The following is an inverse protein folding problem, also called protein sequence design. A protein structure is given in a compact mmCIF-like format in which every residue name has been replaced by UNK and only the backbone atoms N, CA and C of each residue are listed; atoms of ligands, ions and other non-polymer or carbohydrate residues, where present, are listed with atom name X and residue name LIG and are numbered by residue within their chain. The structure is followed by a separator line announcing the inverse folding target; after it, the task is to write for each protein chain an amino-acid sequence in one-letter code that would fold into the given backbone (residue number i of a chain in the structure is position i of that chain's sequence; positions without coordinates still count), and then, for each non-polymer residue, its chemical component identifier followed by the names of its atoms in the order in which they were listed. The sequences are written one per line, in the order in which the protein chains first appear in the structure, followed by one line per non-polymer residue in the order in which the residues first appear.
data_IF_722064652298
#
_entry.id   IF_722064652298
#
_cell.length_a   1.000
_cell.length_b   1.000
_cell.length_c   1.000
_cell.angle_alpha   90.00
_cell.angle_beta   90.00
_cell.angle_gamma   90.00
#
_symmetry.space_group_name_H-M   'P 1'
#
loop_
_entity.id
_entity.type
_entity.pdbx_description
1 polymer ?
#
# COMPACT_ATOMS: atom_id res chain seq x y z
N UNK A 1 2.88 1.09 -27.13
CA UNK A 1 1.71 1.17 -26.27
C UNK A 1 1.63 0.36 -25.38
N UNK A 2 1.29 0.70 -24.13
CA UNK A 2 0.87 -0.03 -23.33
C UNK A 2 -0.74 0.43 -22.76
N UNK A 3 -2.00 0.59 -23.20
CA UNK A 3 -2.96 0.76 -22.94
C UNK A 3 -3.09 0.05 -21.54
N UNK A 4 -3.09 0.65 -20.52
CA UNK A 4 -3.67 0.67 -19.22
C UNK A 4 -5.49 0.53 -19.55
N UNK A 5 -5.82 -1.00 -19.64
CA UNK A 5 -7.45 -0.99 -19.41
C UNK A 5 -7.78 -0.31 -18.16
N UNK A 6 -8.56 0.64 -18.04
CA UNK A 6 -8.83 1.01 -16.60
C UNK A 6 -10.45 0.32 -16.86
N UNK A 7 -10.69 -0.44 -16.49
CA UNK A 7 -11.71 -1.49 -16.00
C UNK A 7 -12.42 -0.78 -14.95
N UNK A 8 -13.72 -0.14 -15.05
CA UNK A 8 -14.62 -0.45 -14.30
C UNK A 8 -14.76 -1.55 -13.67
N UNK A 9 -14.71 -1.38 -11.93
CA UNK A 9 -14.80 -2.52 -11.30
C UNK A 9 -15.87 -2.88 -10.90
N UNK A 10 -16.63 -4.09 -10.88
CA UNK A 10 -17.41 -4.36 -9.94
C UNK A 10 -17.03 -4.68 -8.57
N UNK A 11 -16.68 -3.70 -7.51
CA UNK A 11 -16.10 -3.97 -6.03
C UNK A 11 -16.97 -5.31 -5.23
N UNK A 12 -16.15 -6.00 -4.52
CA UNK A 12 -16.78 -6.80 -3.61
C UNK A 12 -18.69 -5.60 -2.75
N UNK A 13 -19.69 -7.00 -2.83
CA UNK A 13 -20.89 -6.11 -2.22
C UNK A 13 -20.79 -6.08 -0.42
N UNK A 14 -19.63 -7.14 -0.27
CA UNK A 14 -19.47 -6.96 1.26
C UNK A 14 -18.03 -7.62 1.52
N UNK A 15 -17.49 -7.16 2.82
CA UNK A 15 -16.80 -7.38 3.35
C UNK A 15 -16.70 -8.73 4.13
N UNK A 16 -15.35 -9.61 4.23
CA UNK A 16 -15.45 -10.82 5.07
C UNK A 16 -15.92 -10.83 6.28
N UNK A 17 -16.38 -11.32 7.52
CA UNK A 17 -16.47 -11.66 8.84
C UNK A 17 -15.70 -11.15 9.46
N UNK A 18 -13.95 -12.35 8.86
CA UNK A 18 -12.98 -12.09 10.02
C UNK A 18 -12.31 -10.61 9.61
N UNK A 19 -11.91 -9.87 8.50
CA UNK A 19 -11.94 -8.16 8.69
C UNK A 19 -12.84 -7.82 9.76
N UNK A 20 -14.36 -8.33 9.91
CA UNK A 20 -14.82 -7.17 10.61
C UNK A 20 -14.52 -7.43 12.32
N UNK A 21 -14.13 -8.41 12.28
CA UNK A 21 -13.47 -8.80 13.73
C UNK A 21 -12.32 -8.32 14.27
N UNK A 22 -11.46 -8.00 13.29
CA UNK A 22 -10.35 -7.76 13.03
C UNK A 22 -10.10 -5.90 13.37
N UNK A 23 -11.23 -5.45 12.83
CA UNK A 23 -11.58 -3.90 12.89
C UNK A 23 -12.09 -3.51 14.24
N UNK A 24 -12.92 -4.43 15.09
CA UNK A 24 -13.56 -4.51 16.37
C UNK A 24 -12.65 -4.76 17.27
N UNK A 25 -11.80 -5.79 16.70
CA UNK A 25 -10.21 -6.08 18.03
C UNK A 25 -9.23 -5.20 17.91
N UNK A 26 -8.81 -4.53 16.73
CA UNK A 26 -7.74 -4.04 16.95
C UNK A 26 -8.10 -2.39 17.29
N UNK A 27 -9.07 -2.05 16.27
CA UNK A 27 -9.34 -0.54 16.21
C UNK A 27 -10.35 0.05 17.32
N UNK A 28 -11.21 -1.02 17.81
CA UNK A 28 -12.36 -0.99 18.75
C UNK A 28 -13.43 -0.11 17.78
N UNK A 29 -13.47 -0.05 16.41
CA UNK A 29 -14.95 0.37 15.32
C UNK A 29 -15.91 -0.60 15.25
N UNK A 30 -17.01 -0.84 15.13
CA UNK A 30 -18.38 -1.63 15.07
C UNK A 30 -18.24 -1.88 13.50
N UNK A 31 -18.17 -0.50 12.96
CA UNK A 31 -18.46 -0.76 11.40
C UNK A 31 -17.62 0.22 10.52
N UNK A 32 -17.45 -0.25 9.32
CA UNK A 32 -16.81 0.78 8.50
C UNK A 32 -17.35 2.17 7.77
N UNK A 33 -16.71 2.78 7.94
CA UNK A 33 -17.24 4.29 7.47
C UNK A 33 -17.11 4.55 5.47
N UNK A 34 -18.33 5.15 5.13
CA UNK A 34 -18.45 4.74 3.67
C UNK A 34 -17.47 6.48 3.34
N UNK A 35 -16.56 6.23 2.27
CA UNK A 35 -15.54 7.13 0.86
C UNK A 35 -16.50 7.42 0.01
N UNK A 36 -16.49 8.91 -0.58
CA UNK A 36 -17.03 9.18 -1.22
C UNK A 36 -15.66 9.33 -2.33
N UNK A 37 -15.88 8.61 -3.58
CA UNK A 37 -15.23 8.47 -4.56
C UNK A 37 -15.65 8.61 -5.58
N UNK A 38 -14.46 9.30 -6.63
CA UNK A 38 -15.20 9.60 -8.05
C UNK A 38 -15.36 7.89 -8.58
N UNK A 39 -16.37 7.76 -9.29
CA UNK A 39 -17.13 6.71 -10.26
C UNK A 39 -16.25 6.76 -11.40
N UNK A 40 -15.90 7.66 -12.14
CA UNK A 40 -14.28 7.43 -12.90
C UNK A 40 -13.34 8.57 -13.31
N UNK A 41 -12.32 8.36 -12.51
CA UNK A 41 -11.46 9.21 -12.38
C UNK A 41 -10.97 10.59 -13.16
N UNK A 42 -11.48 9.67 -14.83
CA UNK A 42 -10.68 10.19 -16.05
C UNK A 42 -11.85 11.56 -16.52
N UNK A 43 -13.27 10.99 -15.93
CA UNK A 43 -14.47 11.73 -16.65
C UNK A 43 -15.16 12.30 -15.29
N UNK A 44 -14.73 12.50 -14.40
CA UNK A 44 -14.44 13.40 -13.11
C UNK A 44 -16.06 13.93 -12.69
N UNK A 45 -17.12 13.82 -12.53
CA UNK A 45 -18.10 14.33 -12.07
C UNK A 45 -19.00 13.42 -11.27
N UNK A 46 -19.03 12.44 -11.50
CA UNK A 46 -20.25 11.37 -10.67
C UNK A 46 -19.34 10.96 -9.44
N UNK A 47 -20.06 10.88 -7.85
CA UNK A 47 -18.96 10.68 -6.61
C UNK A 47 -20.15 9.45 -6.87
N UNK A 48 -19.42 8.27 -6.23
CA UNK A 48 -19.94 6.92 -5.65
C UNK A 48 -19.60 7.29 -4.52
N UNK A 49 -20.50 6.61 -2.96
CA UNK A 49 -20.41 6.18 -1.43
C UNK A 49 -19.80 4.81 -2.08
N UNK A 50 -18.68 4.53 -1.18
CA UNK A 50 -17.83 3.11 -1.22
C UNK A 50 -17.90 2.97 0.04
N UNK A 51 -18.19 1.79 0.84
CA UNK A 51 -17.33 1.14 2.23
C UNK A 51 -16.14 0.96 2.06
N UNK A 52 -15.29 1.75 3.28
CA UNK A 52 -14.39 1.29 3.53
C UNK A 52 -14.36 -0.31 3.53
N UNK A 53 -14.92 -1.17 4.25
CA UNK A 53 -15.22 -2.60 4.20
C UNK A 53 -15.11 -3.03 2.83
N UNK A 54 -15.91 -2.29 0.96
CA UNK A 54 -15.25 -3.10 -0.33
C UNK A 54 -14.12 -2.64 -0.18
N UNK A 55 -13.44 -1.72 0.05
CA UNK A 55 -12.04 -1.26 -0.61
C UNK A 55 -10.92 -2.57 0.10
N UNK A 56 -11.16 -2.63 1.12
CA UNK A 56 -10.61 -3.60 2.41
C UNK A 56 -10.74 -5.01 1.38
N UNK A 57 -11.27 -5.37 1.43
CA UNK A 57 -11.87 -7.31 0.48
C UNK A 57 -11.28 -6.94 -0.90
N UNK A 58 -11.62 -5.96 -1.56
CA UNK A 58 -10.43 -5.80 -2.94
C UNK A 58 -9.13 -5.86 -2.84
N UNK A 59 -8.53 -5.68 -2.14
CA UNK A 59 -7.24 -5.49 -1.48
C UNK A 59 -6.93 -6.76 -1.00
N UNK A 60 -7.49 -7.33 -0.01
CA UNK A 60 -7.25 -8.62 -0.14
C UNK A 60 -7.71 -9.68 -0.94
N UNK A 61 -8.77 -9.58 -1.87
CA UNK A 61 -9.34 -10.47 -2.93
C UNK A 61 -7.50 -10.41 -3.74
N UNK A 62 -7.16 -9.08 -4.42
CA UNK A 62 -6.25 -8.82 -4.92
C UNK A 62 -5.32 -9.55 -4.46
N UNK A 63 -4.09 -9.45 -3.11
CA UNK A 63 -3.97 -10.35 -2.79
C UNK A 63 -3.70 -11.87 -2.78
N UNK A 64 -4.96 -12.05 -2.13
CA UNK A 64 -5.14 -13.71 -2.50
C UNK A 64 -4.65 -14.41 -4.15
N UNK A 65 -4.96 -13.52 -5.28
CA UNK A 65 -4.96 -14.14 -6.68
C UNK A 65 -3.29 -13.76 -6.46
N UNK A 66 -2.28 -13.20 -6.29
CA UNK A 66 -0.91 -13.38 -6.12
C UNK A 66 -0.51 -14.87 -5.21
N UNK A 67 -1.12 -14.87 -3.77
CA UNK A 67 -0.81 -16.35 -3.48
C UNK A 67 -0.56 -17.11 -4.52
N UNK A 68 -2.29 -17.25 -5.18
CA UNK A 68 -2.78 -18.84 -6.18
C UNK A 68 -1.63 -18.42 -7.16
N UNK A 69 -0.81 -17.43 -7.20
CA UNK A 69 0.03 -17.24 -8.90
C UNK A 69 -0.99 -16.77 -9.97
N UNK A 70 -2.08 -16.36 -9.70
CA UNK A 70 -2.90 -15.75 -11.09
C UNK A 70 -2.87 -14.37 -11.18
N UNK A 71 -2.64 -14.45 -12.93
CA UNK A 71 -1.94 -13.88 -13.59
C UNK A 71 -2.94 -12.31 -13.94
N UNK A 72 -4.09 -12.56 -13.32
CA UNK A 72 -5.20 -11.51 -13.33
C UNK A 72 -5.20 -10.47 -11.70
N UNK A 73 -4.26 -10.58 -11.08
CA UNK A 73 -3.87 -10.15 -9.76
C UNK A 73 -3.53 -8.75 -9.87
N UNK A 74 -4.31 -7.30 -9.75
CA UNK A 74 -4.18 -6.24 -10.27
C UNK A 74 -3.46 -5.22 -9.29
N UNK A 75 -2.93 -4.07 -9.85
CA UNK A 75 -2.57 -3.33 -9.16
C UNK A 75 -3.61 -2.30 -8.88
N UNK A 76 -3.57 -1.76 -7.87
CA UNK A 76 -4.66 -0.73 -6.94
C UNK A 76 -4.18 0.83 -6.86
N UNK A 77 -4.84 1.69 -7.28
CA UNK A 77 -4.58 3.20 -6.96
C UNK A 77 -6.40 3.52 -6.25
N UNK A 78 -6.00 4.27 -5.09
CA UNK A 78 -7.24 4.87 -4.65
C UNK A 78 -6.16 6.54 -4.35
N UNK A 79 -7.64 7.34 -4.55
CA UNK A 79 -7.56 8.89 -4.53
C UNK A 79 -8.57 9.23 -3.12
N UNK A 80 -8.08 9.44 -2.09
CA UNK A 80 -9.59 10.23 -1.39
C UNK A 80 -8.57 10.84 -0.30
N UNK A 81 -9.21 12.13 -0.21
CA UNK A 81 -8.83 12.67 0.98
C UNK A 81 -8.28 12.99 2.19
N UNK A 82 -7.13 13.46 2.67
CA UNK A 82 -6.54 13.78 3.83
C UNK A 82 -7.87 13.41 5.33
N UNK A 83 -8.03 12.98 6.15
CA UNK A 83 -8.66 12.20 7.14
C UNK A 83 -9.68 11.26 7.01
N UNK A 84 -9.81 11.31 5.18
CA UNK A 84 -11.17 9.81 4.68
C UNK A 84 -10.49 8.19 5.74
N UNK A 85 -9.20 8.14 6.61
CA UNK A 85 -9.30 6.66 6.85
C UNK A 85 -8.03 5.90 6.06
N UNK A 86 -7.51 6.38 5.39
CA UNK A 86 -6.23 5.76 4.35
C UNK A 86 -5.82 4.53 4.76
N UNK A 87 -5.30 5.17 5.75
CA UNK A 87 -4.04 4.14 6.57
C UNK A 87 -5.01 2.66 6.77
N UNK A 88 -6.16 3.07 7.38
CA UNK A 88 -7.34 1.58 7.84
C UNK A 88 -7.32 0.66 6.26
N UNK A 89 -7.25 0.98 4.86
CA UNK A 89 -7.68 0.85 4.12
C UNK A 89 -6.56 -0.24 3.74
N UNK A 90 -5.30 -0.45 4.53
CA UNK A 90 -4.00 -0.94 4.08
C UNK A 90 -3.73 -1.63 5.12
N UNK A 91 -3.63 -1.08 6.23
CA UNK A 91 -2.83 -1.84 7.35
C UNK A 91 -4.23 -2.74 7.87
N UNK A 92 -5.32 -2.89 7.63
CA UNK A 92 -6.22 -4.18 8.28
C UNK A 92 -6.27 -4.88 7.00
N UNK A 93 -6.34 -4.87 5.97
CA UNK A 93 -5.39 -6.05 4.61
C UNK A 93 -4.76 -6.58 5.70
N UNK A 94 -3.43 -6.07 5.33
CA UNK A 94 -1.84 -6.55 6.06
C UNK A 94 -2.22 -7.56 7.36
N UNK A 95 -2.81 -6.58 8.21
CA UNK A 95 -3.06 -7.44 9.67
C UNK A 95 -3.77 -9.07 8.93
N UNK A 96 -4.63 -8.91 8.46
CA UNK A 96 -5.67 -10.25 8.01
C UNK A 96 -4.24 -11.18 6.87
N UNK A 97 -3.81 -10.54 6.21
CA UNK A 97 -3.01 -11.46 5.74
C UNK A 97 -2.17 -12.05 6.32
N UNK A 98 -1.14 -11.62 7.32
CA UNK A 98 -0.48 -12.05 8.14
C UNK A 98 -0.78 -12.85 9.00
N UNK A 99 -1.97 -12.91 9.65
CA UNK A 99 -2.95 -13.71 10.27
C UNK A 99 -2.96 -15.08 9.37
N UNK A 100 -3.66 -14.63 8.66
CA UNK A 100 -4.14 -15.95 7.91
C UNK A 100 -3.13 -16.82 7.36
N UNK A 101 -1.74 -16.32 6.37
CA UNK A 101 -1.00 -16.26 5.24
C UNK A 101 0.32 -16.57 5.58
N UNK A 102 0.47 -15.81 7.10
CA UNK A 102 1.97 -15.50 7.50
C UNK A 102 2.67 -14.37 6.04
N UNK A 103 1.96 -13.64 5.57
CA UNK A 103 2.26 -12.80 4.62
C UNK A 103 2.95 -11.50 5.38
N UNK A 104 3.96 -10.96 4.63
CA UNK A 104 4.63 -9.42 4.77
C UNK A 104 3.73 -8.34 4.05
N UNK A 105 3.67 -7.27 4.57
CA UNK A 105 3.44 -5.99 3.69
C UNK A 105 4.54 -5.44 4.26
N UNK A 106 4.57 -4.75 2.93
CA UNK A 106 5.64 -3.13 2.81
C UNK A 106 4.96 -2.43 2.56
N UNK A 107 5.15 -1.23 3.13
CA UNK A 107 4.63 0.56 3.23
C UNK A 107 5.51 0.77 2.63
N UNK A 108 5.95 1.66 1.53
CA UNK A 108 6.59 2.76 1.00
C UNK A 108 6.10 3.69 1.54
N UNK A 109 6.46 4.81 2.40
CA UNK A 109 6.00 6.04 2.75
C UNK A 109 7.45 7.58 2.33
N UNK A 110 6.72 8.64 1.74
CA UNK A 110 7.96 9.12 1.65
C UNK A 110 8.18 10.23 3.15
N UNK A 111 7.76 9.92 3.60
CA UNK A 111 7.68 11.09 5.28
C UNK A 111 8.04 10.13 6.86
N UNK A 112 9.27 10.18 7.01
CA UNK A 112 9.60 9.52 8.24
C UNK A 112 8.44 9.70 9.17
N UNK A 113 8.20 11.19 9.24
CA UNK A 113 7.63 11.65 10.98
C UNK A 113 5.79 10.71 10.84
N UNK A 114 5.72 10.49 9.36
CA UNK A 114 4.16 9.76 9.48
C UNK A 114 4.45 8.24 9.30
N UNK A 115 5.40 7.54 8.94
CA UNK A 115 6.12 6.22 8.90
C UNK A 115 5.78 6.02 10.86
N UNK A 116 6.83 6.73 11.27
CA UNK A 116 6.68 6.71 12.84
C UNK A 116 5.29 6.52 13.71
N UNK A 117 4.45 8.08 12.98
CA UNK A 117 3.16 7.82 13.41
C UNK A 117 2.40 7.23 13.55
N UNK A 118 2.07 6.82 12.55
CA UNK A 118 1.60 5.46 11.69
C UNK A 118 1.54 3.82 12.33
N UNK A 119 3.36 3.87 12.65
CA UNK A 119 4.00 2.59 13.17
C UNK A 119 3.72 2.72 14.81
N UNK A 120 3.57 3.97 15.63
CA UNK A 120 3.29 4.28 17.27
C UNK A 120 1.71 4.06 17.64
N UNK A 121 0.97 4.57 16.35
CA UNK A 121 -0.56 4.73 16.61
C UNK A 121 -0.92 2.91 16.48
N UNK A 122 -0.83 2.13 15.74
CA UNK A 122 -0.49 0.41 15.54
C UNK A 122 -0.49 0.08 17.09
N UNK A 123 0.69 0.47 18.02
CA UNK A 123 1.58 -0.23 18.91
C UNK A 123 0.73 0.44 20.13
N UNK A 124 -0.21 1.62 20.00
CA UNK A 124 -1.21 2.09 21.38
C UNK A 124 -2.46 1.34 21.60
N UNK A 125 -2.72 1.18 20.31
CA UNK A 125 -3.96 -0.09 19.82
C UNK A 125 -3.56 -1.78 20.28
N UNK A 126 -1.97 -1.46 20.72
CA UNK A 126 -2.07 -2.94 21.36
C UNK A 126 -1.43 -4.32 20.18
N UNK A 127 -0.94 -3.18 19.04
CA UNK A 127 -0.51 -4.03 17.50
C UNK A 127 1.06 -4.28 17.65
N UNK A 128 1.03 -5.36 17.99
CA UNK A 128 2.90 -5.11 18.51
C UNK A 128 3.98 -5.66 17.21
N UNK A 129 3.05 -6.31 16.05
CA UNK A 129 3.34 -6.91 15.04
C UNK A 129 3.57 -6.00 13.92
N UNK A 130 4.42 -4.75 13.60
CA UNK A 130 4.08 -3.36 13.47
C UNK A 130 6.05 -3.12 13.68
N UNK A 131 6.57 -2.58 12.87
CA UNK A 131 8.22 -2.39 12.51
C UNK A 131 8.52 -1.51 11.52
N UNK A 132 9.54 -0.44 11.50
CA UNK A 132 9.65 0.25 10.59
C UNK A 132 11.55 0.58 10.89
N UNK A 133 11.52 0.77 9.34
CA UNK A 133 13.73 1.30 9.23
C UNK A 133 13.75 2.19 8.91
N UNK A 134 14.18 3.04 9.45
CA UNK A 134 14.93 5.01 8.66
C UNK A 134 16.35 4.96 8.93
N UNK A 135 16.38 5.88 8.51
CA UNK A 135 18.11 6.69 8.79
C UNK A 135 18.44 6.99 10.02
N UNK A 136 17.83 7.19 11.27
CA UNK A 136 17.83 7.69 12.44
C UNK A 136 17.97 6.48 13.13
N UNK A 137 17.56 4.98 12.80
CA UNK A 137 17.92 3.59 13.76
C UNK A 137 19.53 3.62 13.33
N UNK A 138 20.33 3.38 14.91
CA UNK A 138 21.66 2.83 14.79
C UNK A 138 21.35 1.70 14.06
N UNK A 139 22.89 1.27 13.80
CA UNK A 139 22.90 -0.41 12.84
C UNK A 139 22.38 -1.29 13.98
N UNK A 140 22.35 -1.19 15.40
CA UNK A 140 21.93 -2.39 15.94
C UNK A 140 20.36 -2.50 15.69
N UNK A 141 19.80 -0.94 16.14
CA UNK A 141 18.35 -1.10 15.85
C UNK A 141 17.78 -1.35 14.59
N UNK A 142 18.71 -1.27 13.23
CA UNK A 142 18.39 -1.74 12.22
C UNK A 142 18.16 -3.05 12.21
N UNK A 143 19.30 -3.57 13.20
CA UNK A 143 19.77 -5.43 12.73
C UNK A 143 18.33 -6.48 14.01
N UNK A 144 18.50 -5.44 14.75
CA UNK A 144 16.99 -6.42 15.32
C UNK A 144 15.79 -6.49 14.59
N UNK A 145 15.49 -4.54 13.94
CA UNK A 145 14.22 -4.60 13.23
C UNK A 145 14.58 -5.64 12.13
N UNK A 146 15.34 -6.25 11.25
CA UNK A 146 15.31 -6.75 10.34
C UNK A 146 15.18 -8.38 10.66
N UNK A 147 15.79 -8.43 12.20
CA UNK A 147 15.92 -10.00 12.55
C UNK A 147 14.26 -10.23 12.75
N UNK A 148 13.96 -9.39 13.56
CA UNK A 148 12.10 -9.64 13.66
C UNK A 148 10.91 -9.97 12.29
N UNK A 149 11.37 -8.87 11.32
CA UNK A 149 11.31 -8.87 10.38
C UNK A 149 11.26 -10.73 9.31
N UNK A 150 12.52 -10.77 9.29
CA UNK A 150 12.59 -12.31 9.08
C UNK A 150 12.10 -13.48 9.76
N UNK A 151 11.99 -13.21 10.93
CA UNK A 151 11.23 -14.31 11.69
C UNK A 151 9.99 -14.11 12.08
N UNK A 152 9.44 -13.41 11.06
CA UNK A 152 7.87 -13.30 10.62
C UNK A 152 7.35 -12.77 12.23
N UNK A 153 8.34 -12.17 13.20
CA UNK A 153 7.50 -11.61 14.38
C UNK A 153 6.18 -9.91 13.65
N UNK A 154 6.86 -9.34 12.74
CA UNK A 154 6.16 -8.39 11.85
C UNK A 154 5.38 -8.81 10.53
N UNK A 155 3.96 -8.20 10.33
CA UNK A 155 3.45 -8.39 9.09
C UNK A 155 3.65 -7.02 8.37
N UNK A 156 3.94 -5.72 9.55
CA UNK A 156 3.52 -4.32 8.29
C UNK A 156 4.66 -3.70 8.86
N UNK A 157 5.44 -3.65 7.67
CA UNK A 157 7.03 -3.45 7.43
C UNK A 157 7.20 -1.47 6.68
N UNK A 158 7.31 -0.87 7.27
CA UNK A 158 7.94 0.62 6.84
C UNK A 158 8.92 1.09 6.43
N UNK A 159 9.13 1.63 5.46
CA UNK A 159 10.58 1.66 5.15
C UNK A 159 10.43 3.11 3.75
N UNK A 160 11.16 3.79 3.54
CA UNK A 160 11.08 4.69 2.79
C UNK A 160 11.13 4.20 1.27
N UNK A 161 11.15 5.19 -0.01
CA UNK A 161 11.71 4.56 -1.27
C UNK A 161 13.40 4.39 -0.81
N UNK A 162 13.74 5.22 -0.82
CA UNK A 162 14.96 5.33 -0.91
C UNK A 162 15.81 4.28 -0.28
N UNK A 163 15.33 3.64 0.58
CA UNK A 163 15.90 2.65 1.82
C UNK A 163 15.59 0.97 0.89
N UNK A 164 14.49 1.51 -0.10
CA UNK A 164 14.09 0.10 -0.58
C UNK A 164 14.49 -0.19 -1.62
N UNK A 165 15.11 0.77 -2.63
CA UNK A 165 15.96 0.83 -3.65
C UNK A 165 17.47 1.20 -3.49
N UNK A 166 17.79 1.25 -2.36
CA UNK A 166 18.93 1.23 -2.23
C UNK A 166 19.64 -0.22 -1.51
N UNK A 167 18.91 -1.38 -1.47
CA UNK A 167 19.11 -2.57 -0.89
C UNK A 167 17.92 -3.48 -1.65
N UNK A 168 19.22 -5.16 -1.80
CA UNK A 168 18.25 -6.13 -1.96
C UNK A 168 17.12 -6.46 -1.14
N UNK A 169 15.85 -6.49 -1.47
CA UNK A 169 15.08 -6.50 -0.37
C UNK A 169 15.22 -8.01 0.39
N UNK A 170 15.86 -8.66 -0.09
CA UNK A 170 16.00 -10.32 1.21
C UNK A 170 17.11 -9.98 1.66
N UNK A 171 17.79 -8.52 2.11
CA UNK A 171 18.14 -8.82 3.16
C UNK A 171 17.04 -7.99 4.34
N UNK A 172 16.36 -7.32 3.77
CA UNK A 172 14.93 -7.13 5.13
C UNK A 172 14.26 -8.22 5.23
N UNK A 173 14.09 -8.91 4.19
CA UNK A 173 12.39 -10.00 4.37
C UNK A 173 13.15 -11.56 4.49
N UNK A 174 14.31 -11.65 4.47
CA UNK A 174 14.83 -12.99 3.77
C UNK A 174 13.60 -13.82 3.38
N UNK A 175 13.59 -15.12 3.57
CA UNK A 175 12.63 -16.28 3.18
C UNK A 175 11.00 -15.68 3.37
N UNK A 176 11.10 -14.19 3.65
CA UNK A 176 9.19 -14.17 3.84
C UNK A 176 8.63 -14.11 2.57
N UNK A 177 7.63 -13.84 2.08
CA UNK A 177 6.44 -13.68 1.12
C UNK A 177 6.16 -12.59 1.30
N UNK A 178 6.38 -11.44 0.46
CA UNK A 178 5.36 -10.24 0.12
C UNK A 178 4.11 -10.48 -0.06
N UNK A 179 3.27 -9.95 0.62
CA UNK A 179 1.64 -10.62 0.04
C UNK A 179 1.22 -9.44 -0.64
N UNK A 180 1.69 -8.04 0.26
CA UNK A 180 0.86 -6.88 -0.87
C UNK A 180 2.21 -5.59 -0.30
N UNK A 181 2.20 -4.74 -1.43
CA UNK A 181 3.21 -3.40 -1.23
C UNK A 181 2.06 -2.46 -1.56
N UNK A 182 2.46 -1.42 -0.37
CA UNK A 182 1.39 -0.08 -0.51
C UNK A 182 2.47 0.87 -0.34
N UNK A 183 2.37 2.09 -1.57
CA UNK A 183 2.40 2.98 -1.48
C UNK A 183 1.71 4.12 -1.18
N UNK A 184 2.04 4.26 0.05
CA UNK A 184 1.58 5.56 0.48
C UNK A 184 1.91 6.97 0.65
N UNK A 185 1.07 7.71 0.18
CA UNK A 185 1.32 9.47 -0.09
C UNK A 185 1.95 9.43 -1.49
N UNK A 186 1.31 8.56 -2.47
CA UNK A 186 1.83 8.58 -4.43
C UNK A 186 2.25 9.54 -5.08
N UNK A 187 1.69 11.06 -4.10
CA UNK A 187 1.25 11.80 -4.86
C UNK A 187 2.86 12.55 -5.35
N UNK A 188 4.26 12.39 -4.03
CA UNK A 188 5.26 13.33 -4.27
C UNK A 188 5.89 13.07 -5.79
N UNK A 189 5.29 12.22 -6.75
CA UNK A 189 6.09 11.89 -8.21
C UNK A 189 5.92 13.44 -8.79
N UNK A 190 4.77 14.36 -8.60
CA UNK A 190 4.12 15.32 -9.47
C UNK A 190 4.84 16.44 -8.38
N UNK A 191 5.11 16.76 -7.19
CA UNK A 191 4.36 18.04 -6.17
C UNK A 191 6.05 18.37 -5.77
N UNK A 192 6.62 17.78 -5.90
CA UNK A 192 8.06 18.14 -4.70
C UNK A 192 9.32 17.80 -5.38
N UNK A 193 9.64 18.92 -6.31
CA UNK A 193 11.19 19.28 -6.51
C UNK A 193 11.92 17.80 -7.67
N UNK A 194 13.11 18.32 -8.25
CA UNK A 194 13.74 17.34 -9.23
C UNK A 194 13.96 16.04 -8.32
N UNK A 195 13.93 16.46 -7.48
CA UNK A 195 15.55 15.63 -6.54
C UNK A 195 14.36 14.49 -5.66
N UNK A 196 13.30 14.76 -5.07
CA UNK A 196 12.37 13.92 -4.78
C UNK A 196 11.52 12.83 -5.84
N UNK A 197 11.30 12.97 -7.24
CA UNK A 197 11.04 12.40 -8.07
C UNK A 197 11.77 11.37 -8.56
N UNK A 198 12.81 10.93 -8.64
CA UNK A 198 14.17 10.19 -8.77
C UNK A 198 13.80 8.54 -8.42
N UNK A 199 13.24 8.63 -7.23
CA UNK A 199 13.24 7.40 -6.47
C UNK A 199 11.85 6.83 -6.43
N UNK A 200 10.70 7.87 -6.56
CA UNK A 200 9.15 7.36 -7.36
C UNK A 200 9.18 6.92 -8.51
N UNK A 201 9.93 7.52 -9.04
CA UNK A 201 10.08 7.13 -10.91
C UNK A 201 10.48 5.65 -10.81
N UNK A 202 11.45 5.39 -10.11
CA UNK A 202 12.39 4.14 -10.29
C UNK A 202 11.87 3.06 -9.21
N UNK A 203 10.79 3.50 -8.22
CA UNK A 203 9.95 2.35 -7.61
C UNK A 203 9.07 1.50 -8.44
N UNK A 204 8.64 1.92 -9.23
CA UNK A 204 7.92 1.11 -10.52
C UNK A 204 8.44 -0.28 -10.61
N UNK A 205 9.62 0.55 -11.63
CA UNK A 205 10.75 -0.32 -12.10
C UNK A 205 11.51 -1.53 -11.20
N UNK A 206 11.32 -0.86 -10.30
CA UNK A 206 12.49 -1.60 -9.07
C UNK A 206 11.15 -2.87 -8.90
N UNK A 207 9.73 -2.75 -8.34
CA UNK A 207 8.65 -3.06 -7.91
C UNK A 207 8.41 -4.46 -9.30
N UNK A 208 8.37 -4.56 -10.36
CA UNK A 208 8.40 -5.22 -11.35
C UNK A 208 9.67 -6.29 -11.30
N UNK A 209 10.84 -5.55 -11.29
CA UNK A 209 12.28 -6.38 -11.18
C UNK A 209 12.20 -7.16 -9.84
N UNK A 210 11.55 -6.26 -8.61
CA UNK A 210 11.78 -7.68 -7.56
C UNK A 210 10.65 -8.86 -8.25
N UNK A 211 9.12 -8.49 -8.49
CA UNK A 211 8.37 -9.43 -9.19
C UNK A 211 8.83 -10.84 -9.29
N UNK A 212 9.61 -10.20 -10.93
CA UNK A 212 10.67 -11.19 -11.46
C UNK A 212 11.58 -11.94 -11.21
N UNK A 213 12.55 -11.08 -10.31
CA UNK A 213 13.33 -11.97 -9.40
C UNK A 213 12.69 -12.77 -7.98
N UNK A 214 11.73 -12.58 -7.92
CA UNK A 214 11.31 -13.61 -6.09
C UNK A 214 10.44 -14.59 -7.46
N UNK A 215 9.77 -14.41 -8.36
CA UNK A 215 9.29 -15.55 -9.04
C UNK A 215 7.58 -15.29 -8.86
N UNK A 216 7.10 -14.53 -8.01
CA UNK A 216 5.67 -14.55 -7.87
C UNK A 216 5.09 -13.28 -7.85
N UNK A 217 3.81 -12.71 -7.61
CA UNK A 217 2.85 -11.78 -7.85
C UNK A 217 2.59 -11.54 -6.49
N UNK A 218 2.68 -10.48 -6.40
CA UNK A 218 1.79 -9.21 -5.15
C UNK A 218 1.23 -8.35 -5.87
N UNK A 219 0.56 -7.86 -5.57
CA UNK A 219 -0.60 -6.19 -5.66
C UNK A 219 0.41 -5.58 -5.05
N UNK A 220 -0.04 -3.82 -5.78
CA UNK A 220 1.07 -2.69 -5.28
C UNK A 220 -0.37 -1.96 -5.14
N UNK A 221 -0.77 -1.53 -3.93
CA UNK A 221 -1.68 -0.69 -3.49
C UNK A 221 -1.06 0.67 -3.32
N UNK A 222 -1.38 1.43 -3.57
CA UNK A 222 -0.99 3.31 -3.97
C UNK A 222 -2.04 4.30 -3.66
N UNK A 223 -1.48 4.95 -2.45
CA UNK A 223 -2.92 5.88 -1.93
C UNK A 223 -2.54 7.21 -2.17
N UNK A 224 -3.04 8.12 -2.37
CA UNK A 224 -2.79 9.79 -2.26
C UNK A 224 -3.91 10.24 -2.24
N UNK A 225 -3.88 11.52 -1.21
CA UNK A 225 -4.76 12.04 -1.04
C UNK A 225 -4.88 13.64 -1.67
N UNK A 226 -4.32 13.88 -3.08
CA UNK A 226 -4.07 14.93 -3.94
C UNK A 226 -3.82 14.83 -5.35
N UNK A 227 -3.79 13.32 -5.69
CA UNK A 227 -4.29 13.02 -7.27
C UNK A 227 -5.67 14.03 -7.41
N UNK A 228 -5.28 15.25 -8.40
CA UNK A 228 -6.45 16.13 -9.62
C UNK A 228 -5.74 15.85 -10.79
N UNK A 229 -7.00 15.52 -11.23
CA UNK A 229 -7.08 15.22 -12.66
C UNK A 229 -7.64 16.45 -13.18
N UNK A 230 -6.73 17.20 -14.54
CA UNK A 230 -6.92 17.82 -15.01
C UNK A 230 -6.84 17.69 -16.56
N UNK A 231 -7.97 17.86 -16.99
CA UNK A 231 -8.01 17.79 -18.75
C UNK A 231 -7.88 18.45 -19.26
N UNK A 232 -7.24 19.83 -18.99
CA UNK A 232 -6.92 20.96 -19.68
C UNK A 232 -5.49 21.48 -19.50
N UNK A 233 -4.83 20.70 -19.24
CA UNK A 233 -3.50 21.51 -18.88
C UNK A 233 -2.53 20.13 -17.94
N UNK A 234 -1.59 19.97 -19.21
CA UNK A 234 -0.65 19.12 -19.01
C UNK A 234 0.26 18.44 -18.17
N UNK A 235 -0.12 18.44 -16.97
CA UNK A 235 0.23 17.52 -15.79
C UNK A 235 -0.99 17.17 -15.03
N UNK A 236 -1.37 15.62 -15.77
CA UNK A 236 -1.80 14.91 -15.26
C UNK A 236 -1.49 13.78 -13.94
N UNK A 237 -1.41 14.45 -12.85
CA UNK A 237 -1.40 13.75 -11.78
C UNK A 237 -1.39 12.14 -11.11
N UNK A 238 -2.48 11.87 -12.11
CA UNK A 238 -3.13 10.31 -11.73
C UNK A 238 -2.12 9.52 -12.53
N UNK A 239 -2.37 9.94 -14.15
CA UNK A 239 -1.52 8.96 -14.83
C UNK A 239 -0.63 9.58 -15.17
N UNK A 240 0.79 10.03 -14.12
CA UNK A 240 2.15 10.19 -14.10
C UNK A 240 2.47 9.15 -12.79
N UNK A 241 1.40 9.14 -11.49
CA UNK A 241 1.55 8.37 -10.86
C UNK A 241 1.37 7.06 -11.28
N UNK A 242 0.10 6.44 -12.13
CA UNK A 242 0.16 5.59 -12.51
C UNK A 242 1.06 4.82 -13.63
N UNK A 243 1.65 5.47 -14.33
CA UNK A 243 2.94 5.71 -15.00
C UNK A 243 3.99 5.54 -14.57
N UNK A 244 4.46 5.87 -13.52
CA UNK A 244 5.76 5.91 -12.92
C UNK A 244 5.99 4.88 -11.48
N UNK A 245 4.62 4.08 -11.12
CA UNK A 245 4.50 3.06 -10.17
C UNK A 245 3.92 1.82 -10.96
N UNK A 246 4.19 1.57 -12.73
CA UNK A 246 3.14 0.96 -13.22
C UNK A 246 2.25 -0.13 -12.91
N UNK A 247 1.21 0.64 -12.33
CA UNK A 247 -0.32 0.31 -11.79
C UNK A 247 -1.07 -0.06 -12.68
#
# INVERSE_FOLDING_TARGET
MIESQIVARVLPSKCREAVKVLLQEVYGYEDFRNLEVYDDLFRGKEKLQLSQGQLIEEVIMEAEKGIKGDSSAHNLLLTAPTGAGKSLLFQLPAIYLGNEYKLLTLVVSPLKALIVDQVEALRELGYERVAYASSDLSPEQKNEVYRRVREGEVDLFYLSPELLLAYDISYFVGERRIGLVVVDEAHPVTTWGKEFRVDYWFLGRHLEALKNALGYVFPVFALTATAVWNPEGGNDMIFDTIRSLHL
#
